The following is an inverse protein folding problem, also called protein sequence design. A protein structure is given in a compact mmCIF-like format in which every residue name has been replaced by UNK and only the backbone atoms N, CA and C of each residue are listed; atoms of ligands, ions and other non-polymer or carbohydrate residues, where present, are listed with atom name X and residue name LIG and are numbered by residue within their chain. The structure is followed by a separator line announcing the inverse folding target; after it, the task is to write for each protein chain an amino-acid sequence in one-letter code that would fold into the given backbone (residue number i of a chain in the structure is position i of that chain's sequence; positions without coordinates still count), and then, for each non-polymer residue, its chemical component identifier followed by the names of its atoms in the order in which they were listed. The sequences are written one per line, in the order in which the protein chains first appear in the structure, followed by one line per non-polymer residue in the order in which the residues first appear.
data_IF_661203367768
#
_entry.id   IF_661203367768
#
_cell.length_a   1.000
_cell.length_b   1.000
_cell.length_c   1.000
_cell.angle_alpha   90.00
_cell.angle_beta   90.00
_cell.angle_gamma   90.00
#
_symmetry.space_group_name_H-M   'P 1'
#
loop_
_entity.id
_entity.type
_entity.pdbx_description
1 polymer ?
#
# COMPACT_ATOMS: atom_id res chain seq x y z
N UNK A 1 -47.22 -4.74 -21.12
CA UNK A 1 -46.34 -4.71 -19.94
C UNK A 1 -44.77 -4.65 -19.96
N UNK A 2 -44.19 -3.57 -19.74
CA UNK A 2 -42.99 -3.68 -20.22
C UNK A 2 -41.89 -3.49 -18.69
N UNK A 3 -41.18 -4.70 -18.77
CA UNK A 3 -40.15 -4.81 -17.71
C UNK A 3 -39.41 -3.51 -17.31
N UNK A 4 -39.44 -3.42 -15.98
CA UNK A 4 -38.66 -2.67 -15.37
C UNK A 4 -36.99 -2.92 -15.44
N UNK A 5 -36.59 -2.35 -15.83
CA UNK A 5 -34.61 -2.85 -15.41
C UNK A 5 -34.91 -2.74 -13.88
N UNK A 6 -34.51 -4.47 -13.34
CA UNK A 6 -34.09 -4.31 -11.91
C UNK A 6 -33.13 -3.31 -11.02
N UNK A 7 -33.63 -2.82 -10.35
CA UNK A 7 -32.52 -1.51 -9.78
C UNK A 7 -31.89 -2.49 -9.27
N UNK A 8 -30.17 -2.28 -9.46
CA UNK A 8 -29.27 -2.85 -8.81
C UNK A 8 -29.13 -2.29 -7.49
N UNK A 9 -29.77 -2.70 -6.32
CA UNK A 9 -29.49 -2.27 -4.78
C UNK A 9 -27.82 -2.30 -4.96
N UNK A 10 -27.62 -1.06 -4.79
CA UNK A 10 -26.21 -1.06 -3.83
C UNK A 10 -26.31 -1.62 -2.64
N UNK A 11 -25.07 -2.39 -2.29
CA UNK A 11 -25.44 -2.86 -1.38
C UNK A 11 -24.32 -1.95 -0.28
N UNK A 12 -25.74 -1.34 0.41
CA UNK A 12 -26.10 -1.11 1.78
C UNK A 12 -25.81 -2.06 2.63
N UNK A 13 -24.54 -2.45 3.26
CA UNK A 13 -24.14 -3.61 3.50
C UNK A 13 -22.69 -3.11 3.87
N UNK A 14 -21.95 -1.59 4.26
CA UNK A 14 -20.96 -1.24 4.31
C UNK A 14 -20.14 -2.24 5.34
N UNK A 15 -18.92 -3.11 5.23
CA UNK A 15 -18.27 -3.40 6.37
C UNK A 15 -17.64 -2.71 6.82
N UNK A 16 -17.61 -2.38 8.05
CA UNK A 16 -17.52 -2.10 9.00
C UNK A 16 -16.18 -1.16 9.11
N UNK A 17 -15.73 0.12 9.43
CA UNK A 17 -14.28 0.64 9.30
C UNK A 17 -13.27 -0.25 10.11
N UNK A 18 -13.58 -0.57 11.11
CA UNK A 18 -12.89 -1.67 11.87
C UNK A 18 -12.89 -2.69 11.39
N UNK A 19 -13.70 -3.51 11.23
CA UNK A 19 -13.36 -5.26 10.27
C UNK A 19 -12.64 -5.04 9.09
N UNK A 20 -12.48 -3.49 8.36
CA UNK A 20 -12.32 -3.28 6.54
C UNK A 20 -10.71 -3.47 6.99
N UNK A 21 -9.95 -2.71 8.42
CA UNK A 21 -8.96 -2.27 9.10
C UNK A 21 -8.37 -3.15 9.18
N UNK A 22 -9.26 -4.57 10.08
CA UNK A 22 -8.41 -5.41 10.55
C UNK A 22 -8.72 -6.61 9.63
N UNK A 23 -9.20 -6.97 8.73
CA UNK A 23 -8.78 -7.19 7.54
C UNK A 23 -7.65 -6.74 6.56
N UNK A 24 -7.56 -5.91 6.72
CA UNK A 24 -6.39 -5.10 5.65
C UNK A 24 -5.20 -5.19 6.33
N UNK A 25 -4.91 -5.36 7.61
CA UNK A 25 -4.13 -5.16 8.29
C UNK A 25 -3.68 -7.30 8.71
N UNK A 26 -4.61 -8.15 8.23
CA UNK A 26 -4.00 -9.27 8.11
C UNK A 26 -3.56 -9.97 6.97
N UNK A 27 -4.44 -9.07 5.62
CA UNK A 27 -4.00 -9.15 4.45
C UNK A 27 -2.71 -8.58 4.55
N UNK A 28 -1.70 -7.22 5.01
CA UNK A 28 -0.63 -6.75 5.32
C UNK A 28 0.14 -7.76 5.65
N UNK A 29 -0.07 -9.04 6.64
CA UNK A 29 0.84 -9.26 7.44
C UNK A 29 0.94 -10.78 6.76
N UNK A 30 0.27 -11.14 5.69
CA UNK A 30 0.39 -12.43 5.00
C UNK A 30 1.56 -12.15 4.26
N UNK A 31 2.17 -11.08 3.95
CA UNK A 31 3.28 -10.98 3.24
C UNK A 31 4.95 -11.86 4.37
N UNK A 32 4.44 -10.94 5.50
CA UNK A 32 5.31 -11.78 6.34
C UNK A 32 5.18 -13.05 6.57
N UNK A 33 4.32 -13.48 6.69
CA UNK A 33 4.21 -14.92 6.46
C UNK A 33 3.97 -15.85 5.75
N UNK A 34 4.26 -15.51 4.32
CA UNK A 34 4.56 -16.57 3.31
C UNK A 34 3.19 -16.90 3.01
N UNK A 35 1.69 -16.17 3.41
CA UNK A 35 0.96 -16.24 2.97
C UNK A 35 0.46 -15.63 1.70
N UNK A 36 1.10 -15.51 0.75
CA UNK A 36 0.87 -13.90 0.21
C UNK A 36 -0.47 -14.47 -0.87
N UNK A 37 -0.94 -15.18 -1.44
CA UNK A 37 -1.84 -16.15 -2.31
C UNK A 37 -3.07 -15.54 -1.37
N UNK A 38 -3.60 -16.22 -0.42
CA UNK A 38 -4.57 -15.57 0.80
C UNK A 38 -4.48 -14.09 0.80
N UNK A 39 -3.65 -13.53 1.31
CA UNK A 39 -3.01 -12.23 1.78
C UNK A 39 -4.05 -11.06 0.36
N UNK A 40 -3.51 -11.26 -1.05
CA UNK A 40 -4.07 -10.74 -1.75
C UNK A 40 -5.73 -10.83 -2.58
N UNK A 41 -5.86 -12.17 -2.44
CA UNK A 41 -7.48 -12.72 -2.43
C UNK A 41 -7.82 -11.81 -0.87
N UNK A 42 -7.80 -11.43 -0.04
CA UNK A 42 -8.74 -10.48 1.26
C UNK A 42 -8.59 -9.10 0.52
N UNK A 43 -6.97 -8.76 0.32
CA UNK A 43 -6.93 -7.60 -0.53
C UNK A 43 -7.78 -7.29 -1.39
N UNK A 44 -8.10 -7.98 -2.71
CA UNK A 44 -8.80 -7.58 -3.99
C UNK A 44 -9.99 -7.75 -3.58
N UNK A 45 -10.73 -8.40 -2.57
CA UNK A 45 -12.26 -8.48 -1.68
C UNK A 45 -11.80 -6.93 -1.07
N UNK A 46 -11.34 -6.35 -0.71
CA UNK A 46 -11.01 -5.18 0.15
C UNK A 46 -11.41 -3.85 -0.80
N UNK A 47 -10.48 -4.35 -1.81
CA UNK A 47 -10.66 -3.09 -2.90
C UNK A 47 -11.80 -3.04 -3.85
N UNK A 48 -12.42 -4.02 -4.05
CA UNK A 48 -14.14 -4.51 -4.56
C UNK A 48 -15.21 -3.58 -3.48
N UNK A 49 -14.47 -3.97 -1.99
CA UNK A 49 -15.62 -3.45 -1.28
C UNK A 49 -15.28 -1.50 -0.80
N UNK A 50 -14.24 -1.39 -1.13
CA UNK A 50 -13.61 -0.02 -1.13
C UNK A 50 -12.97 0.84 -2.32
N UNK A 51 -13.48 0.62 -3.31
CA UNK A 51 -12.38 1.16 -4.39
C UNK A 51 -11.85 2.33 -4.52
N UNK A 52 -12.20 3.71 -3.83
CA UNK A 52 -11.87 5.09 -3.60
C UNK A 52 -11.01 4.97 -3.11
N UNK A 53 -10.33 3.81 -2.22
CA UNK A 53 -9.12 3.99 -1.69
C UNK A 53 -8.12 3.02 -1.83
N UNK A 54 -6.63 3.71 -2.00
CA UNK A 54 -5.20 3.04 -2.53
C UNK A 54 -4.89 1.72 -1.81
N UNK A 55 -5.57 1.68 -0.50
CA UNK A 55 -4.67 0.49 0.93
C UNK A 55 -4.99 -0.43 0.30
N UNK A 56 -6.51 -1.17 -0.10
CA UNK A 56 -5.89 -2.15 -0.63
C UNK A 56 -5.51 -2.56 -1.67
N UNK A 57 -5.04 -1.99 -3.03
CA UNK A 57 -4.46 -2.27 -3.60
C UNK A 57 -2.82 -2.04 -3.11
N UNK A 58 -2.54 -1.31 -2.65
CA UNK A 58 -1.00 -1.02 -2.63
C UNK A 58 -0.99 -2.36 -1.47
N UNK A 59 -1.38 -3.05 -0.39
CA UNK A 59 -1.62 -4.41 0.04
C UNK A 59 -1.50 -5.68 -1.27
N UNK A 60 -2.53 -5.34 -2.04
CA UNK A 60 -2.28 -6.43 -2.95
C UNK A 60 -1.13 -6.83 -4.02
N UNK A 61 -0.60 -5.38 -4.37
CA UNK A 61 0.52 -5.09 -4.95
C UNK A 61 1.81 -5.77 -4.19
N UNK A 62 2.20 -5.67 -3.25
CA UNK A 62 3.15 -6.15 -2.23
C UNK A 62 2.62 -7.39 -1.94
N UNK A 63 1.77 -8.08 -2.00
CA UNK A 63 1.55 -9.33 -1.85
C UNK A 63 1.82 -10.40 -2.69
N UNK A 64 1.53 -9.65 -4.28
CA UNK A 64 1.96 -10.06 -5.48
C UNK A 64 3.83 -10.22 -5.28
N UNK A 65 4.02 -8.90 -5.43
CA UNK A 65 5.46 -8.59 -5.38
C UNK A 65 6.14 -9.71 -4.48
N UNK A 66 6.14 -9.94 -3.14
CA UNK A 66 6.76 -10.74 -2.33
C UNK A 66 6.20 -12.05 -2.54
N UNK A 67 5.09 -12.50 -3.08
CA UNK A 67 5.40 -14.03 -3.56
C UNK A 67 6.20 -14.22 -4.49
N UNK A 68 6.79 -13.67 -5.75
CA UNK A 68 7.48 -14.23 -6.41
C UNK A 68 7.32 -13.46 -7.68
N UNK A 69 6.08 -12.63 -8.20
CA UNK A 69 5.50 -12.33 -9.00
C UNK A 69 6.48 -10.47 -8.84
N UNK A 70 7.62 -10.27 -9.49
CA UNK A 70 8.36 -9.06 -9.27
C UNK A 70 7.59 -8.17 -10.10
N UNK A 71 7.47 -8.54 -11.60
CA UNK A 71 7.06 -8.20 -12.22
C UNK A 71 5.78 -7.48 -12.24
N UNK A 72 4.68 -8.28 -11.88
CA UNK A 72 2.73 -8.47 -11.99
C UNK A 72 2.86 -7.43 -10.30
N UNK A 73 3.77 -7.74 -9.37
CA UNK A 73 3.76 -6.30 -8.23
C UNK A 73 3.99 -5.09 -8.84
N UNK A 74 4.95 -4.81 -9.64
CA UNK A 74 5.31 -3.16 -10.02
C UNK A 74 3.91 -2.89 -10.96
N UNK A 75 3.28 -4.07 -11.52
CA UNK A 75 2.31 -3.35 -12.59
C UNK A 75 0.93 -3.31 -11.82
N UNK A 76 1.22 -4.30 -11.04
CA UNK A 76 -0.19 -3.34 -10.05
C UNK A 76 -0.11 -1.75 -9.23
N UNK A 77 1.09 -1.66 -8.63
CA UNK A 77 1.07 -0.36 -8.31
C UNK A 77 1.14 0.46 -9.21
N UNK A 78 1.85 0.43 -10.46
CA UNK A 78 1.17 1.29 -11.40
C UNK A 78 -0.08 1.42 -11.46
N UNK A 79 -0.87 0.59 -11.75
CA UNK A 79 -2.62 0.84 -11.37
C UNK A 79 -3.05 1.60 -10.35
N UNK A 80 -2.41 1.06 -9.00
CA UNK A 80 -2.91 1.71 -8.23
C UNK A 80 -2.52 3.39 -8.04
N UNK A 81 -1.36 3.63 -8.89
CA UNK A 81 -0.81 4.85 -8.87
C UNK A 81 -1.57 5.89 -9.76
N UNK A 82 -2.09 5.15 -11.15
CA UNK A 82 -3.16 5.80 -12.26
C UNK A 82 -4.22 6.05 -11.47
N UNK A 83 -4.92 5.32 -10.49
CA UNK A 83 -5.99 5.60 -9.89
C UNK A 83 -5.69 6.56 -8.86
N UNK A 84 -4.89 6.35 -8.01
CA UNK A 84 -4.48 7.68 -7.05
C UNK A 84 -3.26 8.11 -7.13
N UNK A 85 -3.28 9.29 -7.95
CA UNK A 85 -1.55 9.89 -8.63
C UNK A 85 -1.00 10.40 -7.33
N UNK A 86 -1.93 10.99 -6.20
CA UNK A 86 -1.34 11.58 -5.11
C UNK A 86 -0.75 10.68 -3.79
N UNK A 87 -0.82 9.28 -4.04
CA UNK A 87 -0.80 8.52 -2.90
C UNK A 87 0.63 8.11 -2.69
N UNK A 88 1.70 8.81 -2.07
CA UNK A 88 2.93 8.88 -1.44
C UNK A 88 3.67 7.98 -1.34
N UNK A 89 2.50 7.02 -0.08
CA UNK A 89 3.05 5.63 0.22
C UNK A 89 3.37 4.70 -0.73
N UNK A 90 2.60 4.43 -1.98
CA UNK A 90 2.60 3.75 -3.30
C UNK A 90 3.41 4.14 -3.79
N UNK A 91 3.74 5.61 -4.25
CA UNK A 91 5.26 5.82 -4.96
C UNK A 91 6.41 5.40 -4.15
N UNK A 92 6.33 5.63 -2.81
CA UNK A 92 7.50 5.18 -1.99
C UNK A 92 7.38 3.27 -1.90
N UNK A 93 6.59 2.78 -2.11
CA UNK A 93 6.72 1.41 -1.72
C UNK A 93 7.07 0.57 -3.69
N UNK A 94 6.50 1.31 -4.34
CA UNK A 94 6.46 1.51 -5.94
C UNK A 94 7.92 1.04 -6.70
N UNK A 95 8.60 2.54 -5.64
CA UNK A 95 10.15 2.78 -5.80
C UNK A 95 11.23 1.60 -4.97
N UNK A 96 10.87 1.16 -3.96
CA UNK A 96 10.89 0.31 -3.25
C UNK A 96 11.39 -1.41 -3.81
N UNK A 97 10.09 -1.78 -4.24
CA UNK A 97 9.98 -2.71 -5.39
C UNK A 97 10.75 -2.94 -6.76
N UNK A 98 10.92 -1.23 -7.25
CA UNK A 98 11.90 -1.50 -8.26
C UNK A 98 13.78 -1.07 -8.30
N UNK A 99 13.43 -0.45 -6.95
CA UNK A 99 14.92 -1.05 -6.33
C UNK A 99 15.46 -2.36 -6.54
N UNK A 100 14.92 -3.41 -5.48
CA UNK A 100 14.71 -4.72 -5.16
C UNK A 100 14.88 -5.45 -6.67
N UNK A 101 14.15 -5.03 -7.64
CA UNK A 101 13.66 -5.32 -9.10
C UNK A 101 14.84 -4.67 -9.94
N UNK A 102 15.73 -3.77 -9.46
CA UNK A 102 16.81 -3.64 -10.40
C UNK A 102 16.53 -2.27 -11.44
N UNK A 103 15.56 -1.65 -11.62
CA UNK A 103 14.24 -0.78 -12.52
C UNK A 103 15.12 0.60 -12.66
N UNK A 104 15.31 1.16 -13.57
CA UNK A 104 15.91 2.56 -13.42
C UNK A 104 14.50 3.60 -12.99
N UNK A 105 14.52 4.79 -12.30
CA UNK A 105 13.97 5.82 -11.89
C UNK A 105 13.29 5.81 -10.31
N UNK A 106 13.82 4.39 -9.71
CA UNK A 106 13.03 4.37 -8.18
C UNK A 106 14.03 6.01 -7.09
N UNK A 107 15.29 6.54 -7.67
CA UNK A 107 15.64 7.30 -6.41
C UNK A 107 14.89 8.65 -6.71
N UNK A 108 14.60 9.03 -8.16
CA UNK A 108 13.96 10.34 -8.85
C UNK A 108 12.54 10.11 -8.03
N UNK A 109 11.70 8.82 -7.65
CA UNK A 109 10.33 8.99 -7.15
C UNK A 109 10.45 9.01 -6.04
N UNK A 110 11.44 8.52 -4.84
CA UNK A 110 11.95 8.77 -3.50
C UNK A 110 12.14 10.00 -3.10
N UNK A 111 12.76 11.16 -4.44
CA UNK A 111 12.93 12.50 -4.10
C UNK A 111 11.50 13.17 -3.93
N UNK A 112 10.70 12.64 -4.73
CA UNK A 112 9.72 13.33 -5.58
C UNK A 112 8.78 13.24 -4.63
N UNK A 113 8.48 11.92 -3.82
CA UNK A 113 7.73 11.66 -2.00
C UNK A 113 8.45 12.73 -1.02
N UNK A 114 9.70 13.30 -1.13
CA UNK A 114 10.43 13.70 0.05
C UNK A 114 10.16 15.15 -0.23
N UNK A 115 10.42 15.75 -1.21
CA UNK A 115 10.18 17.46 -2.42
C UNK A 115 8.44 17.50 -1.91
N UNK A 116 7.92 16.83 -1.84
CA UNK A 116 5.98 17.02 -1.97
C UNK A 116 6.13 16.88 -0.33
N UNK A 117 6.16 15.98 0.73
CA UNK A 117 6.26 16.02 2.29
C UNK A 117 5.14 15.67 2.37
N UNK A 118 3.72 15.53 1.91
CA UNK A 118 2.45 15.61 2.64
C UNK A 118 2.56 14.24 3.04
N UNK A 119 2.64 12.89 3.25
CA UNK A 119 3.23 12.12 4.12
C UNK A 119 4.88 11.62 4.86
N UNK A 120 4.30 11.74 6.44
CA UNK A 120 5.29 11.53 6.85
C UNK A 120 6.26 10.11 6.77
N UNK A 121 5.30 9.05 6.70
CA UNK A 121 5.66 7.79 6.55
C UNK A 121 6.10 7.21 5.31
N UNK A 122 5.59 7.94 4.28
CA UNK A 122 6.33 8.00 2.89
C UNK A 122 7.79 8.52 2.93
N UNK A 123 7.75 9.55 3.61
CA UNK A 123 9.25 10.28 3.35
C UNK A 123 9.87 9.74 4.53
N UNK A 124 9.57 9.14 5.73
CA UNK A 124 10.49 8.63 6.43
C UNK A 124 11.00 7.68 5.54
N UNK A 125 10.55 6.67 5.10
CA UNK A 125 10.51 5.27 3.97
C UNK A 125 11.34 5.53 3.13
N UNK A 126 11.16 6.47 2.04
CA UNK A 126 12.00 7.47 1.10
C UNK A 126 13.72 7.98 1.64
N UNK A 127 13.68 8.57 2.83
CA UNK A 127 14.61 9.29 3.45
C UNK A 127 15.87 7.87 4.02
N UNK A 128 15.25 6.96 4.59
CA UNK A 128 15.41 5.42 5.07
C UNK A 128 16.24 4.71 3.57
N UNK A 129 15.47 4.98 3.23
CA UNK A 129 16.14 3.49 1.11
C UNK A 129 17.40 4.44 1.04
N UNK A 130 17.29 6.26 0.62
CA UNK A 130 18.46 6.63 0.16
C UNK A 130 19.62 6.79 1.38
N UNK A 131 19.14 6.32 2.53
CA UNK A 131 20.33 6.18 3.52
C UNK A 131 20.28 7.99 4.02
N UNK A 132 19.35 8.70 4.03
CA UNK A 132 19.57 9.94 4.31
C UNK A 132 18.83 10.13 6.01
N UNK A 133 20.06 10.24 7.40
CA UNK A 133 18.95 10.43 8.68
C UNK A 133 18.04 11.80 8.57
N UNK A 134 17.09 11.04 8.93
CA UNK A 134 16.04 12.12 9.39
C UNK A 134 16.32 13.20 10.10
N UNK A 135 16.68 14.22 10.02
CA UNK A 135 16.82 15.43 11.35
C UNK A 135 15.10 15.47 11.69
N UNK A 136 14.79 14.57 12.40
CA UNK A 136 12.87 14.37 12.70
C UNK A 136 13.67 15.36 14.07
N UNK A 137 12.68 16.17 14.31
CA UNK A 137 12.41 17.19 15.31
C UNK A 137 11.56 16.30 16.14
N UNK A 138 12.70 16.60 17.17
CA UNK A 138 12.16 15.36 18.72
C UNK A 138 11.13 15.75 19.06
N UNK A 139 9.79 14.81 18.61
CA UNK A 139 9.05 14.25 19.91
C UNK A 139 9.06 12.69 19.55
N UNK A 140 8.98 12.51 20.68
CA UNK A 140 9.60 11.19 21.00
C UNK A 140 9.19 9.83 20.26
N UNK A 141 9.76 9.34 19.39
CA UNK A 141 9.40 7.85 18.58
C UNK A 141 10.96 7.20 18.71
N UNK A 142 11.63 7.61 19.75
CA UNK A 142 12.52 6.76 20.58
C UNK A 142 11.97 5.15 20.59
N UNK A 143 12.12 4.15 19.68
CA UNK A 143 12.31 2.79 19.70
C UNK A 143 11.41 1.86 18.49
N UNK A 144 11.90 2.38 17.23
CA UNK A 144 11.83 1.12 15.88
C UNK A 144 12.67 0.77 15.26
N UNK A 145 14.16 1.18 15.26
CA UNK A 145 15.07 0.56 14.26
C UNK A 145 15.52 -0.93 14.97
N UNK A 146 14.79 -1.82 14.51
CA UNK A 146 14.19 -3.18 14.75
C UNK A 146 13.32 -3.81 14.03
N UNK A 147 13.37 -4.00 12.70
CA UNK A 147 11.73 -4.65 12.10
C UNK A 147 10.53 -3.94 12.44
N UNK A 148 10.21 -2.95 11.79
CA UNK A 148 9.04 -2.06 12.36
C UNK A 148 7.94 -3.39 11.82
N UNK A 149 7.11 -4.00 12.72
CA UNK A 149 6.28 -4.96 12.33
C UNK A 149 5.06 -4.36 11.12
N UNK A 150 4.19 -4.95 9.99
CA UNK A 150 3.71 -4.55 9.56
C UNK A 150 2.26 -3.62 10.11
N UNK A 151 2.36 -4.21 11.53
CA UNK A 151 1.06 -4.09 12.01
C UNK A 151 0.96 -1.74 12.70
N UNK A 152 2.58 -1.80 12.55
CA UNK A 152 2.80 -0.30 12.56
C UNK A 152 2.54 0.72 11.19
N UNK A 153 2.91 0.03 10.07
CA UNK A 153 2.19 0.85 9.21
C UNK A 153 1.16 1.40 8.76
N UNK A 154 0.05 1.30 9.68
CA UNK A 154 -1.26 1.08 9.22
C UNK A 154 -2.56 1.56 10.73
N UNK A 155 -1.47 2.11 11.21
CA UNK A 155 -2.35 3.00 12.63
C UNK A 155 -2.09 4.03 12.18
#
# INVERSE_FOLDING_TARGET
MKDAPASQRSPEGTVPGTVYRSLLQIAALGSELGEYLAASQIAGVLQGLRPGLPQAGIVRAMNTFCGGDTGAGIAEFGEVLAQFPDSHLAKALLAVCMKIDNRAGWPQMLEAVIDDGRDNYAVGLACTILGRSQVVDERPYEQAIGALPAHVMWA
#
